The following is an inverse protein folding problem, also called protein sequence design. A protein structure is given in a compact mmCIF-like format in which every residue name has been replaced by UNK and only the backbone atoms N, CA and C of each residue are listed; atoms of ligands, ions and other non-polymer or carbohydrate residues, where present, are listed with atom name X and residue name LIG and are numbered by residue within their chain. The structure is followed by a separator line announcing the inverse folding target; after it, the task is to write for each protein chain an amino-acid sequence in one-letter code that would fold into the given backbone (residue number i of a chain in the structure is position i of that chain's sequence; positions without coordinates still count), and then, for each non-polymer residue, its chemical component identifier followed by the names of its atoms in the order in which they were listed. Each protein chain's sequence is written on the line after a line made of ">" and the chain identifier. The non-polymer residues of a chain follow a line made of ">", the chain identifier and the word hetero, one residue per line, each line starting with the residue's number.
data_IF_309480657797
#
_entry.id   IF_309480657797
#
_cell.length_a   1.000
_cell.length_b   1.000
_cell.length_c   1.000
_cell.angle_alpha   90.00
_cell.angle_beta   90.00
_cell.angle_gamma   90.00
#
_symmetry.space_group_name_H-M   'P 1'
#
loop_
_entity.id
_entity.type
_entity.pdbx_description
1 polymer ?
#
# COMPACT_ATOMS: atom_id res chain seq x y z
N UNK A 1 20.06 0.62 -7.86
CA UNK A 1 19.45 -0.47 -8.12
C UNK A 1 19.10 -0.73 -9.53
N UNK A 2 19.56 -2.06 -10.14
CA UNK A 2 19.17 -2.38 -11.67
C UNK A 2 17.47 -2.29 -11.56
N UNK A 3 17.09 -2.19 -13.06
CA UNK A 3 15.47 -2.40 -13.26
C UNK A 3 15.08 -3.45 -12.86
N UNK A 4 16.02 -4.59 -13.04
CA UNK A 4 16.09 -6.04 -12.70
C UNK A 4 15.41 -6.99 -11.12
N UNK A 5 16.48 -5.29 -10.54
CA UNK A 5 16.52 -5.18 -9.43
C UNK A 5 15.28 -4.80 -8.96
N UNK A 6 14.58 -3.80 -9.28
CA UNK A 6 13.51 -2.38 -9.27
C UNK A 6 12.14 -3.47 -8.80
N UNK A 7 12.33 -3.90 -9.93
CA UNK A 7 11.14 -5.01 -10.34
C UNK A 7 10.57 -5.78 -8.90
N UNK A 8 11.77 -6.17 -8.71
CA UNK A 8 10.97 -7.77 -7.55
C UNK A 8 11.04 -7.18 -6.37
N UNK A 9 11.34 -5.61 -6.57
CA UNK A 9 11.15 -4.40 -4.70
C UNK A 9 9.78 -4.51 -4.38
N UNK A 10 8.90 -4.34 -3.32
CA UNK A 10 8.07 -3.73 -2.60
C UNK A 10 8.43 -2.55 -2.01
N UNK A 11 7.66 -1.71 -2.79
CA UNK A 11 7.45 -0.09 -1.80
C UNK A 11 6.32 -0.83 -0.74
N UNK A 12 6.88 0.19 0.67
CA UNK A 12 5.33 0.27 1.65
C UNK A 12 5.68 1.71 1.63
N UNK A 13 4.01 2.34 1.16
CA UNK A 13 3.91 3.52 1.51
C UNK A 13 3.17 3.60 3.05
N UNK A 14 4.25 4.79 3.81
CA UNK A 14 3.51 5.08 5.10
C UNK A 14 3.55 6.24 5.37
N UNK A 15 1.95 7.11 5.25
CA UNK A 15 1.81 8.24 5.62
C UNK A 15 2.40 8.57 7.02
N UNK A 16 3.33 9.68 7.49
CA UNK A 16 3.57 9.98 8.51
C UNK A 16 2.55 10.19 9.39
N UNK A 17 1.33 11.30 8.93
CA UNK A 17 0.75 11.98 9.95
C UNK A 17 -0.04 10.42 10.41
N UNK A 18 -0.12 9.47 9.70
CA UNK A 18 -1.27 8.18 9.67
C UNK A 18 -0.71 7.23 10.61
N UNK A 19 0.62 7.35 11.16
CA UNK A 19 0.90 6.29 11.46
C UNK A 19 1.14 6.48 13.06
N UNK A 20 0.71 6.27 13.85
CA UNK A 20 0.36 6.09 15.33
C UNK A 20 -0.84 7.28 15.98
N UNK A 21 -1.52 7.50 15.10
CA UNK A 21 -2.20 8.59 15.60
C UNK A 21 -3.55 8.29 15.47
N UNK A 22 -3.93 7.11 14.94
CA UNK A 22 -5.57 7.11 15.21
C UNK A 22 -6.09 7.54 13.70
N UNK A 23 -5.27 7.97 13.05
CA UNK A 23 -5.75 8.84 11.47
C UNK A 23 -5.72 8.14 10.34
N UNK A 24 -6.59 8.16 9.70
CA UNK A 24 -6.11 7.43 8.15
C UNK A 24 -6.14 8.32 6.99
N UNK A 25 -5.75 8.01 6.44
CA UNK A 25 -5.08 8.35 4.88
C UNK A 25 -6.77 7.84 4.30
N UNK A 26 -7.48 9.08 3.86
CA UNK A 26 -8.36 9.09 2.85
C UNK A 26 -8.07 7.61 1.75
N UNK A 27 -8.48 6.76 1.23
CA UNK A 27 -8.39 5.68 0.07
C UNK A 27 -7.49 6.60 -1.22
N UNK A 28 -8.18 7.75 -1.88
CA UNK A 28 -8.43 7.85 -2.64
C UNK A 28 -6.90 9.09 -2.69
N UNK A 29 -6.65 9.64 -1.59
CA UNK A 29 -5.19 10.62 -0.80
C UNK A 29 -4.28 9.53 -1.35
N UNK A 30 -4.05 7.96 -0.64
CA UNK A 30 -3.17 6.94 -0.89
C UNK A 30 -2.98 6.75 -2.54
N UNK A 31 -4.44 6.53 -2.93
CA UNK A 31 -3.93 6.48 -4.35
C UNK A 31 -2.90 7.29 -5.00
N UNK A 32 -3.36 8.31 -4.86
CA UNK A 32 -2.75 9.56 -5.56
C UNK A 32 -1.19 9.07 -5.30
N UNK A 33 -1.04 9.31 -4.44
CA UNK A 33 0.56 9.12 -3.79
C UNK A 33 1.19 7.62 -4.57
N UNK A 34 0.84 6.64 -4.62
CA UNK A 34 0.78 4.97 -4.93
C UNK A 34 1.06 5.88 -6.68
N UNK A 35 -0.09 6.65 -7.52
CA UNK A 35 0.35 6.35 -8.35
C UNK A 35 2.01 7.86 -9.09
N UNK A 36 1.93 8.73 -7.90
CA UNK A 36 3.20 8.84 -8.23
C UNK A 36 4.03 8.52 -8.15
N UNK A 37 3.91 7.27 -7.17
CA UNK A 37 5.30 6.24 -6.70
C UNK A 37 5.34 5.51 -8.20
N UNK A 38 4.60 5.65 -8.75
CA UNK A 38 4.45 4.57 -10.12
C UNK A 38 4.99 5.11 -11.44
N UNK A 39 4.53 6.51 -11.11
CA UNK A 39 5.35 7.19 -12.16
C UNK A 39 6.72 7.79 -11.97
N UNK A 40 7.20 7.62 -10.59
CA UNK A 40 8.28 8.06 -10.91
C UNK A 40 9.35 6.58 -10.68
N UNK A 41 9.13 5.79 -10.74
CA UNK A 41 9.80 4.32 -11.09
C UNK A 41 9.40 3.98 -12.96
N UNK A 42 8.98 4.41 -13.72
CA UNK A 42 8.60 4.30 -14.72
C UNK A 42 9.54 5.42 -15.47
N UNK A 43 9.37 6.66 -14.77
CA UNK A 43 10.48 7.40 -15.19
C UNK A 43 11.90 7.20 -15.06
N UNK A 44 12.22 6.95 -13.65
CA UNK A 44 13.54 5.80 -13.31
C UNK A 44 13.84 4.83 -14.17
N UNK A 45 12.92 4.26 -13.97
CA UNK A 45 13.57 2.72 -14.75
C UNK A 45 12.92 2.84 -16.19
N UNK A 46 11.30 1.96 -16.10
CA UNK A 46 10.78 1.81 -17.43
C UNK A 46 9.19 1.34 -16.93
N UNK A 47 8.05 1.30 -17.87
CA UNK A 47 6.75 1.14 -17.32
C UNK A 47 6.36 -0.44 -17.12
N UNK A 48 7.40 -1.38 -17.35
CA UNK A 48 7.69 -2.57 -17.27
C UNK A 48 7.67 -2.43 -15.70
N UNK A 49 8.78 -2.03 -14.70
CA UNK A 49 9.14 -1.59 -13.55
C UNK A 49 7.95 -1.25 -12.92
N UNK A 50 7.96 -0.38 -13.23
CA UNK A 50 6.82 0.83 -12.71
C UNK A 50 5.29 -0.23 -11.87
N UNK A 51 4.87 -0.96 -13.40
CA UNK A 51 3.57 -2.31 -12.94
C UNK A 51 4.25 -4.05 -12.47
N UNK A 52 5.27 -4.01 -12.22
CA UNK A 52 6.00 -5.56 -11.33
C UNK A 52 6.01 -4.81 -10.05
N UNK A 53 6.53 -3.72 -9.61
CA UNK A 53 6.54 -2.96 -8.27
C UNK A 53 5.52 -3.59 -7.63
N UNK A 54 5.05 -4.30 -6.50
CA UNK A 54 4.65 -4.10 -5.50
C UNK A 54 3.79 -2.94 -4.53
N UNK A 55 3.00 -2.36 -4.34
CA UNK A 55 2.96 -1.13 -3.47
C UNK A 55 2.17 -1.15 -2.56
N UNK A 56 2.36 -1.03 -1.15
CA UNK A 56 1.38 -1.41 -0.37
C UNK A 56 1.00 -0.06 0.80
N UNK A 57 0.29 -0.08 1.00
CA UNK A 57 -0.70 0.89 1.90
C UNK A 57 -0.17 0.60 3.68
N UNK A 58 0.88 1.38 4.28
CA UNK A 58 0.98 1.14 5.67
C UNK A 58 0.63 1.94 6.81
N UNK A 59 -0.06 2.57 6.43
CA UNK A 59 -1.22 3.56 7.09
C UNK A 59 -1.85 2.97 8.18
N UNK A 60 -3.13 3.29 8.88
CA UNK A 60 -4.22 2.44 10.04
C UNK A 60 -4.90 1.81 9.11
N UNK A 61 -4.79 0.47 8.79
CA UNK A 61 -5.50 -0.48 8.23
C UNK A 61 -6.18 -1.56 9.00
N UNK A 62 -7.20 -1.67 9.36
CA UNK A 62 -8.72 -2.12 9.79
C UNK A 62 -9.50 -2.93 9.42
N UNK A 63 -9.95 -3.76 9.82
CA UNK A 63 -10.82 -4.34 9.30
C UNK A 63 -12.25 -3.81 8.18
N UNK A 64 -12.13 -2.22 9.01
CA UNK A 64 -13.74 -1.44 8.57
C UNK A 64 -12.75 -1.31 7.62
N UNK A 65 -11.92 -0.80 6.86
CA UNK A 65 -11.06 0.06 6.12
C UNK A 65 -10.37 -0.43 4.89
N UNK A 66 -10.09 -1.69 5.01
CA UNK A 66 -9.59 -2.44 3.97
C UNK A 66 -10.13 -2.37 3.07
N UNK A 67 -11.10 -2.77 2.95
CA UNK A 67 -11.68 -3.18 1.08
C UNK A 67 -11.47 -1.58 0.85
N UNK A 68 -12.13 -0.44 1.41
CA UNK A 68 -11.58 0.70 0.44
C UNK A 68 -10.06 1.14 -0.03
N UNK A 69 -9.30 0.65 0.53
CA UNK A 69 -7.69 0.89 0.31
C UNK A 69 -8.09 -0.72 -1.02
N UNK A 70 -7.90 -1.51 -0.96
CA UNK A 70 -7.56 -2.72 -1.81
C UNK A 70 -8.81 -2.53 -2.78
N UNK A 71 -9.34 -1.29 -3.20
CA UNK A 71 -10.39 -1.28 -4.52
C UNK A 71 -9.72 -0.02 -5.02
N UNK A 72 -8.69 0.24 -4.88
CA UNK A 72 -7.73 1.34 -5.66
C UNK A 72 -7.05 0.30 -6.71
N UNK A 73 -6.93 0.35 -7.86
CA UNK A 73 -6.28 -0.21 -8.35
C UNK A 73 -4.63 -0.23 -8.44
N UNK A 74 -4.31 0.89 -8.14
CA UNK A 74 -2.57 0.84 -7.83
C UNK A 74 -2.86 0.28 -6.37
N UNK A 75 -3.01 -0.16 -5.87
CA UNK A 75 -2.78 -0.60 -4.03
C UNK A 75 -2.89 -2.18 -4.32
N UNK A 76 -1.41 -2.72 -4.45
CA UNK A 76 -1.53 -4.26 -4.16
C UNK A 76 -1.73 -4.83 -3.13
N UNK A 77 -1.36 -3.91 -1.70
CA UNK A 77 -1.79 -4.90 -0.66
C UNK A 77 -1.53 -3.97 0.92
N UNK A 78 -1.41 -4.48 1.65
CA UNK A 78 -1.46 -3.33 3.01
C UNK A 78 -0.31 -4.09 4.08
N UNK A 79 0.64 -3.26 4.73
CA UNK A 79 1.34 -3.63 5.56
C UNK A 79 0.66 -3.11 6.82
N UNK A 80 0.39 -4.32 7.95
CA UNK A 80 -0.67 -4.26 9.06
C UNK A 80 0.25 -4.01 10.17
N UNK A 81 0.02 -2.98 10.93
CA UNK A 81 0.47 -2.88 12.36
C UNK A 81 -0.25 -3.93 13.31
N UNK A 82 -0.85 -2.55 13.97
CA UNK A 82 -1.53 -2.82 15.06
C UNK A 82 -2.38 -3.87 15.46
N UNK A 83 -3.67 -4.31 14.30
CA UNK A 83 -4.36 -4.30 14.21
C UNK A 83 -4.25 -5.84 14.17
N UNK A 84 -2.80 -6.25 13.72
CA UNK A 84 -1.95 -7.66 13.22
C UNK A 84 -2.23 -8.09 14.72
N UNK A 85 -1.99 -7.41 16.57
CA UNK A 85 -1.87 -8.91 17.10
C UNK A 85 -3.29 -9.13 17.56
N UNK A 86 -4.27 -8.77 16.47
CA UNK A 86 -5.50 -9.51 16.60
C UNK A 86 -5.51 -10.54 16.08
N UNK A 87 -5.94 -11.73 16.11
CA UNK A 87 -6.15 -13.09 15.05
C UNK A 87 -7.49 -12.46 14.53
N UNK A 88 -8.46 -12.60 15.20
CA UNK A 88 -10.21 -11.80 14.41
C UNK A 88 -9.58 -10.74 13.60
N UNK A 89 -9.05 -9.89 13.93
CA UNK A 89 -8.99 -8.72 13.03
C UNK A 89 -7.95 -9.14 11.76
N UNK A 90 -6.75 -9.40 11.95
CA UNK A 90 -6.04 -9.84 10.96
C UNK A 90 -6.60 -11.06 9.88
N UNK A 91 -6.99 -11.75 10.48
CA UNK A 91 -8.57 -12.82 9.52
C UNK A 91 -9.41 -11.74 8.47
N UNK A 92 -10.29 -10.84 9.20
CA UNK A 92 -11.09 -10.42 8.50
C UNK A 92 -10.07 -8.97 7.47
N UNK A 93 -8.97 -8.94 7.97
CA UNK A 93 -8.26 -8.05 6.90
C UNK A 93 -7.79 -8.75 5.44
N UNK A 94 -7.55 -10.13 5.80
CA UNK A 94 -6.83 -10.91 4.99
C UNK A 94 -8.16 -11.72 3.94
N UNK A 95 -9.26 -11.69 4.45
CA UNK A 95 -10.41 -12.08 3.73
C UNK A 95 -11.62 -10.65 3.49
N UNK A 96 -10.99 -9.88 3.18
CA UNK A 96 -11.58 -8.40 3.11
C UNK A 96 -12.68 -8.58 1.83
N UNK A 97 -12.51 -9.45 0.93
CA UNK A 97 -13.59 -9.76 -0.28
C UNK A 97 -14.79 -10.15 0.34
#
# INVERSE_FOLDING_TARGET
>A
MTAEQAAKAVVAYEPIWAIGTGRNAEPADAGRVVEVIRATLADRYDDGVAQAVRVQYGGSVKPGNIREFMAHPEIDGALVGGASLDPEDLALIIKYR
#
